data_IF_896221003292
#
_entry.id   IF_896221003292
#
_cell.length_a   1.000
_cell.length_b   1.000
_cell.length_c   1.000
_cell.angle_alpha   90.00
_cell.angle_beta   90.00
_cell.angle_gamma   90.00
#
_symmetry.space_group_name_H-M   'P 1'
#
loop_
_entity.id
_entity.type
_entity.pdbx_description
1 polymer ?
#
# COMPACT_ATOMS: atom_id res chain seq x y z
N UNK A 1 3.50 0.07 -25.62
CA UNK A 1 3.37 0.64 -23.94
C UNK A 1 2.11 -0.86 -23.47
N UNK A 2 2.51 -1.41 -22.16
CA UNK A 2 1.21 -2.82 -21.87
C UNK A 2 0.59 -2.18 -21.08
N UNK A 3 -0.62 -1.37 -21.77
CA UNK A 3 -1.62 -0.84 -21.13
C UNK A 3 -3.09 -1.31 -22.15
N UNK A 4 -3.71 -1.85 -21.36
CA UNK A 4 -5.11 -1.87 -22.36
C UNK A 4 -5.39 -0.72 -23.07
N UNK A 5 -6.02 -0.96 -24.25
CA UNK A 5 -6.59 0.21 -25.00
C UNK A 5 -7.54 0.92 -24.56
N UNK A 6 -8.64 -0.42 -24.03
CA UNK A 6 -9.94 -0.51 -23.59
C UNK A 6 -9.65 0.46 -22.39
N UNK A 7 -8.93 0.03 -21.65
CA UNK A 7 -8.81 0.90 -20.06
C UNK A 7 -8.85 1.93 -19.92
N UNK A 8 -9.33 2.90 -19.17
CA UNK A 8 -8.92 4.38 -19.01
C UNK A 8 -7.97 4.05 -17.91
N UNK A 9 -7.02 4.84 -18.44
CA UNK A 9 -5.99 5.15 -17.91
C UNK A 9 -5.24 6.72 -16.92
N UNK A 10 -4.95 6.72 -16.07
CA UNK A 10 -4.95 8.26 -15.25
C UNK A 10 -5.01 9.30 -15.92
N UNK A 11 -4.55 9.88 -17.01
CA UNK A 11 -4.84 10.77 -17.58
C UNK A 11 -6.09 10.82 -18.08
N UNK A 12 -7.00 10.09 -18.52
CA UNK A 12 -8.25 10.09 -18.85
C UNK A 12 -9.12 10.48 -17.68
N UNK A 13 -8.88 10.36 -16.18
CA UNK A 13 -9.89 11.33 -15.37
C UNK A 13 -8.88 12.22 -14.94
N UNK A 14 -7.66 12.39 -14.67
CA UNK A 14 -6.86 13.69 -14.01
C UNK A 14 -6.45 14.67 -15.12
N UNK A 15 -6.21 15.11 -16.19
CA UNK A 15 -5.60 15.22 -17.55
C UNK A 15 -3.93 15.12 -17.59
N UNK A 16 -3.65 15.20 -18.61
CA UNK A 16 -2.26 14.82 -18.93
C UNK A 16 -1.31 16.22 -18.22
N UNK A 17 -1.76 17.66 -18.28
CA UNK A 17 -1.16 18.62 -17.68
C UNK A 17 -2.18 19.22 -17.11
N UNK A 18 -1.51 20.01 -15.78
CA UNK A 18 -2.47 20.72 -14.75
C UNK A 18 -3.47 20.29 -14.24
N UNK A 19 -3.12 19.43 -13.30
CA UNK A 19 -3.61 18.08 -12.35
C UNK A 19 -4.13 19.42 -11.15
N UNK A 20 -5.47 19.48 -11.34
CA UNK A 20 -6.07 20.11 -10.21
C UNK A 20 -6.27 19.52 -9.00
N UNK A 21 -6.39 19.71 -7.72
CA UNK A 21 -7.10 18.92 -6.55
C UNK A 21 -8.35 18.64 -6.95
N UNK A 22 -9.11 17.83 -6.43
CA UNK A 22 -10.40 17.72 -6.35
C UNK A 22 -11.56 18.78 -6.74
N UNK A 23 -11.07 19.02 -5.42
CA UNK A 23 -11.97 20.44 -4.75
C UNK A 23 -12.29 22.39 -5.78
N UNK A 24 -11.27 21.92 -6.78
CA UNK A 24 -11.14 23.08 -7.97
C UNK A 24 -12.06 23.04 -8.98
N UNK A 25 -13.19 23.42 -9.41
CA UNK A 25 -13.72 23.22 -10.47
C UNK A 25 -12.87 23.43 -11.51
N UNK A 26 -12.07 23.81 -11.72
CA UNK A 26 -11.42 23.32 -12.76
C UNK A 26 -10.96 21.92 -13.16
N UNK A 27 -10.96 20.87 -12.08
CA UNK A 27 -10.50 19.70 -12.05
C UNK A 27 -11.71 18.64 -12.90
N UNK A 28 -11.11 18.08 -13.45
CA UNK A 28 -11.93 16.91 -13.87
C UNK A 28 -12.35 15.89 -13.63
N UNK A 29 -11.63 15.77 -11.91
CA UNK A 29 -12.13 15.21 -11.27
C UNK A 29 -13.26 15.54 -10.24
N UNK A 30 -13.58 17.03 -10.24
CA UNK A 30 -14.40 17.74 -9.48
C UNK A 30 -15.98 17.22 -9.31
N UNK A 31 -16.78 17.19 -8.61
CA UNK A 31 -17.94 16.79 -8.62
C UNK A 31 -19.04 17.02 -9.38
N UNK A 32 -18.19 18.37 -10.26
CA UNK A 32 -19.15 19.08 -11.59
C UNK A 32 -18.95 18.82 -12.35
N UNK A 33 -17.59 18.29 -12.83
CA UNK A 33 -17.22 18.02 -13.70
C UNK A 33 -17.03 16.09 -14.23
N UNK A 34 -17.54 15.51 -12.95
CA UNK A 34 -16.81 14.15 -13.05
C UNK A 34 -17.96 13.20 -14.02
N UNK A 35 -19.14 13.37 -14.00
CA UNK A 35 -20.37 12.73 -14.89
C UNK A 35 -19.80 13.19 -16.46
N UNK A 36 -19.07 14.39 -16.66
CA UNK A 36 -18.83 14.76 -17.73
C UNK A 36 -17.55 13.75 -18.21
N UNK A 37 -16.89 13.66 -17.59
CA UNK A 37 -15.44 12.60 -17.58
C UNK A 37 -16.17 11.77 -18.03
N UNK A 38 -16.40 11.17 -17.37
CA UNK A 38 -17.11 9.53 -17.46
C UNK A 38 -17.74 9.67 -19.19
N UNK A 39 -18.61 10.76 -19.02
CA UNK A 39 -19.05 10.71 -20.93
C UNK A 39 -18.52 10.75 -21.37
N UNK A 40 -17.22 11.03 -21.12
CA UNK A 40 -16.24 11.18 -22.71
C UNK A 40 -15.75 9.94 -23.46
N UNK A 41 -16.53 8.85 -22.38
CA UNK A 41 -16.54 7.02 -23.33
C UNK A 41 -17.75 6.39 -23.06
N UNK A 42 -18.57 7.10 -21.75
CA UNK A 42 -19.91 6.33 -21.32
C UNK A 42 -20.60 7.28 -21.51
N UNK A 43 -20.88 7.54 -22.81
CA UNK A 43 -21.95 8.44 -23.76
C UNK A 43 -23.44 8.67 -22.50
N UNK A 44 -23.92 7.16 -22.66
CA UNK A 44 -25.18 7.19 -21.83
C UNK A 44 -24.90 7.05 -19.98
N UNK A 45 -24.22 7.80 -19.70
CA UNK A 45 -23.88 7.67 -17.98
C UNK A 45 -24.98 8.20 -17.15
N UNK A 46 -25.94 7.75 -16.67
CA UNK A 46 -26.51 8.39 -15.64
C UNK A 46 -25.75 9.39 -14.45
N UNK A 47 -26.55 10.12 -13.77
CA UNK A 47 -25.73 10.61 -12.83
C UNK A 47 -25.33 9.30 -11.49
N UNK A 48 -26.19 8.60 -11.61
CA UNK A 48 -25.86 7.35 -10.31
C UNK A 48 -24.33 6.67 -10.90
N UNK A 49 -23.96 6.95 -11.97
CA UNK A 49 -22.53 6.61 -12.18
C UNK A 49 -20.95 7.29 -11.80
N UNK A 50 -21.10 8.26 -11.26
CA UNK A 50 -20.16 9.25 -10.80
C UNK A 50 -20.28 8.78 -9.24
N UNK A 51 -20.82 7.75 -8.58
CA UNK A 51 -21.06 7.08 -7.38
C UNK A 51 -19.76 6.18 -7.19
N UNK A 52 -19.10 5.78 -8.35
CA UNK A 52 -17.95 4.81 -8.38
C UNK A 52 -16.90 5.46 -8.43
N UNK A 53 -16.89 5.19 -6.63
CA UNK A 53 -15.13 5.50 -6.20
C UNK A 53 -14.28 4.88 -6.86
N UNK A 54 -13.29 4.84 -7.94
CA UNK A 54 -11.81 3.78 -7.79
C UNK A 54 -10.78 4.18 -7.01
N UNK A 55 -11.14 4.86 -6.22
CA UNK A 55 -9.81 5.30 -4.93
C UNK A 55 -10.80 5.39 -3.86
N UNK A 56 -11.06 4.25 -3.16
CA UNK A 56 -12.03 4.85 -2.07
C UNK A 56 -11.24 4.50 -0.74
N UNK A 57 -11.14 6.24 -0.09
CA UNK A 57 -10.44 6.20 1.49
C UNK A 57 -10.17 4.94 2.03
N UNK A 58 -9.24 4.62 2.36
CA UNK A 58 -9.32 3.57 3.75
C UNK A 58 -9.22 3.30 4.93
N UNK A 59 -9.35 5.14 5.26
CA UNK A 59 -8.95 5.86 6.61
C UNK A 59 -10.79 6.44 7.16
N UNK A 60 -11.80 6.27 5.80
CA UNK A 60 -12.59 6.89 6.08
C UNK A 60 -14.01 5.49 6.43
N UNK A 61 -13.92 5.15 8.32
CA UNK A 61 -14.99 3.84 8.51
C UNK A 61 -15.95 4.30 8.01
N UNK A 62 -17.06 5.54 7.95
CA UNK A 62 -18.42 5.47 7.75
C UNK A 62 -18.76 5.39 5.92
N UNK A 63 -17.98 6.02 5.22
CA UNK A 63 -18.04 5.49 4.00
C UNK A 63 -17.81 4.16 3.32
N UNK A 64 -16.35 3.81 3.68
CA UNK A 64 -16.30 2.40 3.24
C UNK A 64 -15.62 1.59 4.39
N UNK A 65 -16.84 1.35 4.98
CA UNK A 65 -16.41 -0.03 6.28
C UNK A 65 -15.72 -1.25 5.92
N UNK A 66 -15.72 -2.49 5.03
CA UNK A 66 -15.28 -3.42 4.19
C UNK A 66 -13.60 -2.52 4.41
N UNK A 67 -13.75 -1.44 3.47
CA UNK A 67 -11.95 -1.10 2.93
C UNK A 67 -11.49 -0.50 4.30
N UNK A 68 -11.80 -0.28 5.55
CA UNK A 68 -11.48 -0.27 6.51
C UNK A 68 -11.05 -1.36 7.05
N UNK A 69 -11.23 -1.71 7.38
CA UNK A 69 -11.25 -3.51 8.10
C UNK A 69 -10.23 -3.75 7.38
N UNK A 70 -10.18 -4.26 6.11
CA UNK A 70 -9.50 -4.89 5.05
C UNK A 70 -8.14 -4.14 5.36
N UNK A 71 -7.96 -2.99 5.34
CA UNK A 71 -6.84 -2.15 5.06
C UNK A 71 -5.87 -2.37 6.59
N UNK A 72 -6.57 -2.18 7.58
CA UNK A 72 -6.04 -2.90 8.98
C UNK A 72 -5.92 -4.26 9.09
N UNK A 73 -6.78 -4.77 8.76
CA UNK A 73 -6.38 -6.55 8.91
C UNK A 73 -5.18 -6.73 7.97
N UNK A 74 -4.91 -6.29 7.48
CA UNK A 74 -3.40 -6.44 6.06
C UNK A 74 -2.62 -6.09 6.91
N UNK A 75 -2.68 -4.51 7.37
CA UNK A 75 -1.59 -3.64 8.22
C UNK A 75 -0.93 -4.72 9.37
N UNK A 76 -1.66 -5.13 10.17
CA UNK A 76 -1.73 -5.87 11.53
C UNK A 76 -1.17 -7.38 11.09
N UNK A 77 -1.73 -7.88 10.37
CA UNK A 77 -1.03 -9.28 9.47
C UNK A 77 0.55 -9.01 9.17
N UNK A 78 0.56 -7.97 8.53
CA UNK A 78 1.70 -7.72 7.76
C UNK A 78 3.25 -7.51 8.69
N UNK A 79 2.98 -6.21 10.03
CA UNK A 79 3.66 -6.34 11.04
C UNK A 79 3.63 -7.16 11.98
N UNK A 80 2.64 -7.78 12.40
CA UNK A 80 2.80 -9.47 13.25
C UNK A 80 3.53 -10.33 12.45
N UNK A 81 3.53 -10.53 10.93
CA UNK A 81 4.60 -11.80 10.20
C UNK A 81 5.89 -10.91 10.65
N UNK A 82 5.83 -9.66 9.83
CA UNK A 82 7.40 -9.16 10.35
C UNK A 82 8.08 -8.83 11.58
N UNK A 83 7.23 -8.76 12.41
CA UNK A 83 7.20 -8.81 14.06
C UNK A 83 8.01 -10.26 14.57
N UNK A 84 7.34 -10.82 14.14
CA UNK A 84 7.64 -12.83 14.35
C UNK A 84 8.86 -13.09 13.88
N UNK A 85 9.33 -12.62 12.68
CA UNK A 85 10.81 -13.06 11.71
C UNK A 85 11.81 -12.52 12.19
N UNK A 86 11.52 -11.09 12.56
CA UNK A 86 12.00 -10.23 13.27
C UNK A 86 12.73 -10.72 14.55
N UNK A 87 11.97 -10.71 15.63
CA UNK A 87 12.37 -11.89 16.64
C UNK A 87 12.80 -12.94 16.46
N UNK A 88 12.56 -13.34 16.10
CA UNK A 88 13.19 -15.23 15.72
C UNK A 88 14.43 -14.61 15.23
N UNK A 89 14.93 -13.83 14.26
CA UNK A 89 15.87 -13.61 13.18
C UNK A 89 17.10 -13.32 14.86
N UNK A 90 16.43 -12.23 15.75
CA UNK A 90 17.19 -11.28 16.85
C UNK A 90 17.39 -12.63 17.56
N UNK A 91 16.67 -13.61 18.84
CA UNK A 91 17.33 -14.57 19.38
C UNK A 91 17.78 -15.60 18.78
N UNK A 92 17.80 -15.70 17.86
CA UNK A 92 19.08 -16.74 16.83
C UNK A 92 20.12 -16.06 16.83
N UNK A 93 20.31 -14.89 16.69
CA UNK A 93 21.72 -13.96 16.52
C UNK A 93 22.10 -13.99 18.14
N UNK A 94 21.39 -13.66 19.25
CA UNK A 94 21.75 -13.44 20.10
C UNK A 94 22.12 -14.87 21.20
N UNK A 95 21.44 -15.60 20.79
CA UNK A 95 22.13 -17.13 20.93
C UNK A 95 23.44 -17.71 20.57
N UNK A 96 23.21 -17.52 19.46
CA UNK A 96 24.82 -17.65 18.53
C UNK A 96 25.67 -16.58 19.27
N UNK A 97 25.85 -15.49 19.64
CA UNK A 97 26.34 -14.56 20.32
C UNK A 97 26.68 -15.21 21.60
N UNK A 98 26.40 -15.73 22.44
CA UNK A 98 26.15 -15.86 23.86
C UNK A 98 27.46 -17.36 23.66
N UNK A 99 26.80 -18.13 22.51
CA UNK A 99 27.34 -19.87 22.46
C UNK A 99 29.53 -19.43 22.21
N UNK A 100 29.04 -18.56 21.62
CA UNK A 100 30.42 -17.88 20.69
C UNK A 100 31.36 -17.46 21.94
N UNK A 101 30.55 -16.91 22.71
CA UNK A 101 31.24 -16.01 24.15
C UNK A 101 31.83 -17.32 25.25
N UNK A 102 31.23 -18.17 25.11
CA UNK A 102 30.73 -19.45 26.07
C UNK A 102 31.99 -19.86 25.37
N UNK A 103 32.53 -20.24 24.17
CA UNK A 103 33.57 -20.81 23.79
C UNK A 103 34.66 -20.40 23.85
N UNK A 104 34.72 -19.00 23.83
CA UNK A 104 35.80 -18.39 23.94
C UNK A 104 36.47 -18.39 25.47
N UNK A 105 35.47 -18.60 26.37
CA UNK A 105 35.89 -18.39 27.57
C UNK A 105 35.89 -19.36 28.50
N UNK A 106 35.92 -20.79 27.85
CA UNK A 106 36.18 -21.74 28.19
C UNK A 106 37.58 -21.92 28.79
N UNK A 107 37.61 -23.04 29.76
CA UNK A 107 39.01 -23.46 30.21
C UNK A 107 39.79 -24.49 29.12
N UNK A 108 40.13 -23.78 28.30
CA UNK A 108 40.53 -24.56 26.51
C UNK A 108 41.23 -23.89 25.60
N UNK A 109 40.97 -22.43 25.78
CA UNK A 109 41.75 -21.49 24.31
C UNK A 109 43.59 -21.74 24.60
N UNK A 110 43.84 -22.69 24.23
CA UNK A 110 45.36 -22.98 24.37
C UNK A 110 45.66 -23.93 23.26
N UNK A 111 45.79 -23.65 22.00
CA UNK A 111 46.01 -24.31 20.49
C UNK A 111 46.07 -23.50 19.30
N UNK A 112 47.31 -22.21 19.45
CA UNK A 112 47.93 -22.36 18.49
C UNK A 112 48.53 -23.17 17.49
N UNK A 113 48.10 -23.55 16.66
CA UNK A 113 48.74 -23.65 15.27
C UNK A 113 50.43 -24.13 15.49
N UNK A 114 50.65 -25.49 14.90
CA UNK A 114 52.03 -26.22 13.78
C UNK A 114 51.18 -27.46 13.45
#
# INVERSE_FOLDING_TARGET
FLGSEVAASCSDCHGAHGVFPAEDERSLTSAANLLQTCRTCHEEAEAGFELYQPHPDPRDREKNPYVFYSFWFMNLLLAGVLGVFLLHTLAWWIRIGVDLRRASSGPGSGGGKR
#
